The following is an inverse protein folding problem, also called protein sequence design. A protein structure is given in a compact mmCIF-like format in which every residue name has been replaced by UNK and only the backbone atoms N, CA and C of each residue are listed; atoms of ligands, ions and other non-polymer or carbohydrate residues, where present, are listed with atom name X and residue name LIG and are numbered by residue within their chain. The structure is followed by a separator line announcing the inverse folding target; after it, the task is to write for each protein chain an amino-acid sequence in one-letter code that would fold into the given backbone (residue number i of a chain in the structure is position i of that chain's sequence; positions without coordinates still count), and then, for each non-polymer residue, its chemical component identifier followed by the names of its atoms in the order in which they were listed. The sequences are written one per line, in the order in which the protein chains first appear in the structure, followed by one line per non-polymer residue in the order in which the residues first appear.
data_IF_549399267647
#
_entry.id   IF_549399267647
#
_cell.length_a   1.000
_cell.length_b   1.000
_cell.length_c   1.000
_cell.angle_alpha   90.00
_cell.angle_beta   90.00
_cell.angle_gamma   90.00
#
_symmetry.space_group_name_H-M   'P 1'
#
loop_
_entity.id
_entity.type
_entity.pdbx_description
1 polymer ?
#
# COMPACT_ATOMS: atom_id res chain seq x y z
N UNK A 1 5.85 69.49 -6.63
CA UNK A 1 6.45 68.45 -7.57
C UNK A 1 6.79 67.11 -6.83
N UNK A 2 5.47 66.27 -6.56
CA UNK A 2 6.41 64.70 -5.71
C UNK A 2 6.71 64.17 -7.29
N UNK A 3 7.81 63.32 -6.76
CA UNK A 3 8.94 62.31 -7.20
C UNK A 3 8.36 61.01 -6.39
N UNK A 4 6.91 60.47 -7.28
CA UNK A 4 6.91 59.05 -7.76
C UNK A 4 8.18 58.33 -8.09
N UNK A 5 9.24 57.94 -6.90
CA UNK A 5 10.00 56.67 -7.72
C UNK A 5 9.40 55.43 -7.04
N UNK A 6 9.02 55.26 -8.87
CA UNK A 6 8.01 53.40 -9.34
C UNK A 6 8.95 52.68 -8.38
N UNK A 7 8.55 52.08 -7.47
CA UNK A 7 8.65 50.74 -6.89
C UNK A 7 9.28 49.62 -7.85
N UNK A 8 10.17 49.39 -8.57
CA UNK A 8 10.61 48.21 -9.65
C UNK A 8 10.58 47.00 -8.97
N UNK A 9 8.99 46.63 -8.47
CA UNK A 9 8.78 45.09 -8.41
C UNK A 9 8.71 44.13 -8.93
N UNK A 10 9.73 43.61 -9.54
CA UNK A 10 9.87 43.20 -10.47
C UNK A 10 11.14 41.70 -10.15
N UNK A 11 10.74 40.58 -9.51
CA UNK A 11 10.90 39.68 -10.25
C UNK A 11 12.36 38.97 -9.37
N UNK A 12 12.32 37.78 -8.58
CA UNK A 12 13.22 36.75 -8.30
C UNK A 12 14.00 36.53 -7.01
N UNK A 13 12.90 36.25 -6.14
CA UNK A 13 13.63 35.66 -5.10
C UNK A 13 12.74 34.30 -5.23
N UNK A 14 14.20 33.16 -6.07
CA UNK A 14 14.37 32.27 -6.72
C UNK A 14 13.33 31.39 -4.86
N UNK A 15 12.47 31.16 -4.43
CA UNK A 15 12.23 30.52 -3.08
C UNK A 15 12.77 29.38 -3.31
N UNK A 16 13.30 29.05 -2.07
CA UNK A 16 14.17 27.83 -2.56
C UNK A 16 13.75 26.37 -2.07
N UNK A 17 12.43 26.01 -3.38
CA UNK A 17 11.89 25.30 -3.37
C UNK A 17 12.02 23.61 -2.75
N UNK A 18 13.59 23.44 -3.36
CA UNK A 18 14.24 22.05 -3.07
C UNK A 18 14.39 21.90 -1.08
N UNK A 19 14.82 23.40 -0.45
CA UNK A 19 14.64 23.40 0.92
C UNK A 19 13.50 23.18 1.26
N UNK A 20 12.25 23.34 0.85
CA UNK A 20 11.04 23.55 1.15
C UNK A 20 10.55 21.97 1.20
N UNK A 21 10.75 21.40 -0.13
CA UNK A 21 11.21 19.65 -0.48
C UNK A 21 11.57 18.88 0.31
N UNK A 22 12.83 19.34 1.47
CA UNK A 22 13.93 18.70 2.18
C UNK A 22 12.60 18.77 3.66
N UNK A 23 11.90 20.19 3.90
CA UNK A 23 11.40 19.99 5.13
C UNK A 23 9.88 19.08 4.53
N UNK A 24 9.26 18.91 3.67
CA UNK A 24 8.22 18.04 3.71
C UNK A 24 8.85 16.77 4.02
N UNK A 25 9.77 16.52 3.51
CA UNK A 25 10.23 14.95 3.92
C UNK A 25 10.55 14.69 5.42
N UNK A 26 11.39 15.40 5.71
CA UNK A 26 11.93 15.57 7.49
C UNK A 26 10.68 15.64 8.32
N UNK A 27 9.42 16.19 8.27
CA UNK A 27 8.30 16.48 8.55
C UNK A 27 7.24 15.13 8.64
N UNK A 28 7.40 14.63 7.19
CA UNK A 28 6.56 13.52 7.11
C UNK A 28 7.02 12.50 7.81
N UNK A 29 8.28 12.51 7.89
CA UNK A 29 9.49 11.37 8.79
C UNK A 29 8.92 10.94 10.23
N UNK A 30 8.80 12.52 10.38
CA UNK A 30 8.09 12.80 11.94
C UNK A 30 6.72 12.81 12.40
N UNK A 31 5.63 11.83 10.86
CA UNK A 31 4.28 12.16 11.39
C UNK A 31 3.78 13.90 11.65
N UNK A 32 4.58 14.81 11.24
CA UNK A 32 4.31 16.12 11.76
C UNK A 32 3.47 16.71 10.25
N UNK A 33 2.31 16.20 10.08
CA UNK A 33 1.36 16.21 9.21
C UNK A 33 1.10 18.11 8.44
N UNK A 34 0.75 18.91 9.90
CA UNK A 34 0.57 20.31 10.19
C UNK A 34 1.84 20.95 9.41
N UNK A 35 3.17 20.83 9.58
CA UNK A 35 3.86 21.59 9.12
C UNK A 35 4.42 21.19 7.90
N UNK A 36 3.99 20.13 7.58
CA UNK A 36 4.62 19.22 6.29
C UNK A 36 3.81 19.46 4.98
N UNK A 37 2.40 20.06 5.78
CA UNK A 37 1.60 20.48 4.41
C UNK A 37 1.74 21.75 4.16
N UNK A 38 2.10 22.87 5.62
CA UNK A 38 2.30 23.91 5.26
C UNK A 38 3.65 23.88 3.92
N UNK A 39 4.88 23.59 4.46
CA UNK A 39 6.05 23.24 3.18
C UNK A 39 5.40 22.97 2.00
N UNK A 40 4.59 22.15 2.10
CA UNK A 40 4.60 21.43 0.76
C UNK A 40 3.61 22.67 -0.20
N UNK A 41 2.25 23.46 0.88
CA UNK A 41 1.87 24.48 0.06
C UNK A 41 2.89 25.72 -0.42
N UNK A 42 3.63 25.84 0.24
CA UNK A 42 4.49 26.67 0.15
C UNK A 42 5.45 26.55 -1.18
N UNK A 43 5.76 25.08 -1.29
CA UNK A 43 6.50 24.64 -2.33
C UNK A 43 5.92 25.49 -3.87
N UNK A 44 4.39 24.27 -3.49
CA UNK A 44 3.47 24.15 -5.05
C UNK A 44 3.55 25.50 -5.16
N UNK A 45 2.84 26.63 -4.56
CA UNK A 45 2.56 28.03 -5.04
C UNK A 45 3.84 28.54 -5.32
N UNK A 46 5.06 28.38 -4.70
CA UNK A 46 6.15 28.90 -4.80
C UNK A 46 6.77 28.65 -6.56
N UNK A 47 6.82 27.20 -7.23
CA UNK A 47 7.06 26.80 -8.35
C UNK A 47 6.38 27.97 -9.92
N UNK A 48 5.62 28.96 -9.69
CA UNK A 48 5.28 30.03 -10.86
C UNK A 48 4.77 29.81 -11.68
N UNK A 49 4.46 30.26 -12.58
CA UNK A 49 3.61 30.36 -13.70
C UNK A 49 4.04 29.06 -14.55
N UNK A 50 4.87 28.18 -14.39
CA UNK A 50 4.80 27.12 -15.38
C UNK A 50 4.47 26.12 -13.84
N UNK A 51 3.26 25.73 -14.54
CA UNK A 51 2.27 24.48 -13.84
C UNK A 51 2.97 24.18 -12.67
N UNK A 52 3.04 24.09 -11.86
CA UNK A 52 3.66 23.21 -10.52
C UNK A 52 4.29 21.91 -10.81
N UNK A 53 5.20 21.39 -10.44
CA UNK A 53 5.87 20.05 -11.21
C UNK A 53 5.06 19.38 -10.41
N UNK A 54 4.99 18.11 -11.27
CA UNK A 54 3.87 17.23 -10.43
C UNK A 54 4.49 16.60 -9.31
N UNK A 55 5.93 16.29 -9.26
CA UNK A 55 6.23 16.09 -7.45
C UNK A 55 5.98 16.92 -7.08
N UNK A 56 5.52 18.31 -6.36
CA UNK A 56 5.46 19.73 -5.80
C UNK A 56 4.14 19.16 -5.19
N UNK A 57 2.61 19.01 -6.13
CA UNK A 57 1.40 18.81 -6.26
C UNK A 57 1.37 17.46 -5.42
N UNK A 58 2.46 16.44 -6.18
CA UNK A 58 2.06 14.99 -5.19
C UNK A 58 2.36 15.03 -3.52
N UNK A 59 3.81 15.80 -3.20
CA UNK A 59 3.83 16.50 -1.85
C UNK A 59 2.91 16.40 -0.97
N UNK A 60 2.26 17.87 -1.69
CA UNK A 60 1.15 18.71 -1.15
C UNK A 60 -0.11 17.58 -0.82
N UNK A 61 -0.54 17.15 -2.24
CA UNK A 61 -1.86 16.30 -2.27
C UNK A 61 -1.50 15.29 -1.22
N UNK A 62 -0.31 14.28 -0.64
CA UNK A 62 -0.12 13.41 0.29
C UNK A 62 -0.15 13.82 1.63
N UNK A 63 0.28 15.05 1.64
CA UNK A 63 -0.07 16.04 3.06
C UNK A 63 -1.48 16.06 3.57
N UNK A 64 -2.23 16.61 2.32
CA UNK A 64 -3.69 16.07 2.40
C UNK A 64 -4.02 15.23 2.84
N UNK A 65 -3.64 14.11 2.20
CA UNK A 65 -4.28 12.78 2.50
C UNK A 65 -3.75 12.28 3.67
N UNK A 66 -2.28 12.30 4.42
CA UNK A 66 -2.08 12.07 5.53
C UNK A 66 -3.13 13.33 6.31
N UNK A 67 -3.36 14.03 6.32
CA UNK A 67 -4.70 14.83 7.22
C UNK A 67 -5.77 14.30 7.25
N UNK A 68 -6.44 13.66 6.47
CA UNK A 68 -7.79 13.81 6.05
C UNK A 68 -8.48 14.54 5.41
N UNK A 69 -7.89 15.17 4.58
CA UNK A 69 -8.59 16.05 3.27
C UNK A 69 -8.47 15.43 2.26
N UNK A 70 -9.68 14.74 2.46
CA UNK A 70 -9.91 13.07 1.18
C UNK A 70 -10.01 13.87 -0.35
N UNK A 71 -11.13 14.49 -0.31
CA UNK A 71 -11.38 15.43 -1.73
C UNK A 71 -10.89 16.32 -2.31
N UNK A 72 -9.87 17.02 -1.18
CA UNK A 72 -8.49 18.44 -1.52
C UNK A 72 -7.83 17.52 -2.07
N UNK A 73 -7.36 16.75 -1.36
CA UNK A 73 -5.92 16.04 -1.89
C UNK A 73 -6.41 15.52 -3.67
N UNK A 74 -7.46 15.02 -3.67
CA UNK A 74 -8.14 14.59 -4.98
C UNK A 74 -7.73 15.23 -6.29
N UNK A 75 -8.87 16.55 -5.58
CA UNK A 75 -9.03 17.91 -6.42
C UNK A 75 -7.63 18.28 -6.37
N UNK A 76 -6.83 18.66 -5.81
CA UNK A 76 -5.69 19.30 -5.97
C UNK A 76 -5.04 18.22 -7.16
N UNK A 77 -4.38 17.15 -7.87
CA UNK A 77 -3.95 16.65 -8.67
C UNK A 77 -5.06 16.52 -9.66
N UNK A 78 -6.30 16.36 -9.88
CA UNK A 78 -7.14 16.11 -11.20
C UNK A 78 -7.57 17.64 -11.76
N UNK A 79 -7.42 18.81 -11.11
CA UNK A 79 -7.93 20.14 -11.02
C UNK A 79 -7.02 20.19 -12.38
N UNK A 80 -5.20 19.59 -12.48
CA UNK A 80 -4.10 19.89 -13.58
C UNK A 80 -4.25 18.93 -14.43
N UNK A 81 -4.76 17.95 -14.54
CA UNK A 81 -4.64 16.78 -14.97
C UNK A 81 -3.48 15.63 -14.83
N UNK A 82 -2.88 15.69 -13.50
CA UNK A 82 -1.59 15.49 -13.70
C UNK A 82 -2.13 13.80 -13.10
N UNK A 83 -3.28 13.47 -12.95
CA UNK A 83 -3.38 11.72 -12.98
C UNK A 83 -3.49 10.94 -14.26
N UNK A 84 -3.37 12.08 -15.57
CA UNK A 84 -3.08 11.22 -16.62
C UNK A 84 -1.58 10.86 -17.19
N UNK A 85 -0.97 11.74 -16.23
CA UNK A 85 0.75 11.69 -17.13
C UNK A 85 1.43 11.21 -16.13
N UNK A 86 1.18 11.97 -14.64
CA UNK A 86 2.20 11.61 -13.53
C UNK A 86 1.72 10.45 -12.64
N UNK A 87 2.53 9.22 -12.10
CA UNK A 87 1.74 7.64 -11.55
C UNK A 87 1.75 8.24 -10.30
N UNK A 88 2.68 8.59 -9.35
CA UNK A 88 2.84 9.52 -7.88
C UNK A 88 1.22 10.39 -8.04
N UNK A 89 0.70 10.93 -8.37
CA UNK A 89 -0.32 12.14 -8.47
C UNK A 89 -1.25 11.00 -8.66
N UNK A 90 -1.56 10.01 -9.70
CA UNK A 90 -2.56 8.93 -9.94
C UNK A 90 -2.88 8.22 -8.75
N UNK A 91 -1.97 7.37 -8.12
CA UNK A 91 -2.20 6.91 -6.55
C UNK A 91 -2.53 7.64 -5.69
N UNK A 92 -1.88 8.99 -5.38
CA UNK A 92 -2.48 9.93 -4.51
C UNK A 92 -3.61 10.31 -4.34
N UNK A 93 -4.40 10.12 -5.50
CA UNK A 93 -5.65 10.62 -6.25
C UNK A 93 -6.74 9.26 -5.59
N UNK A 94 -6.05 8.23 -6.04
CA UNK A 94 -6.79 6.91 -6.34
C UNK A 94 -7.41 6.70 -4.45
N UNK A 95 -5.47 7.12 -3.80
CA UNK A 95 -5.73 6.79 -2.29
C UNK A 95 -6.58 7.00 -1.82
N UNK A 96 -6.78 8.67 -1.82
CA UNK A 96 -7.84 9.82 -1.35
C UNK A 96 -9.03 9.70 -1.51
N UNK A 97 -9.87 8.91 -3.12
CA UNK A 97 -10.85 8.68 -3.53
C UNK A 97 -11.41 6.94 -2.78
N UNK A 98 -10.37 5.79 -2.51
CA UNK A 98 -10.87 4.67 -1.41
C UNK A 98 -10.95 5.12 -0.45
N UNK A 99 -10.25 6.09 0.23
CA UNK A 99 -10.30 6.08 1.53
C UNK A 99 -11.25 7.20 2.06
N UNK A 100 -12.16 7.76 1.06
CA UNK A 100 -13.62 8.52 0.52
C UNK A 100 -14.63 7.53 0.68
N UNK A 101 -14.44 6.12 0.52
CA UNK A 101 -15.38 5.21 0.12
C UNK A 101 -15.85 5.09 -0.99
N UNK A 102 -14.87 6.01 -2.00
CA UNK A 102 -15.68 6.03 -3.42
C UNK A 102 -14.84 5.42 -4.48
N UNK A 103 -14.89 3.77 -4.14
CA UNK A 103 -13.83 3.24 -5.08
C UNK A 103 -14.24 3.46 -6.56
N UNK A 104 -15.07 3.47 -6.85
CA UNK A 104 -15.56 3.49 -8.17
C UNK A 104 -14.77 4.80 -9.14
N UNK A 105 -14.87 5.65 -8.64
CA UNK A 105 -13.96 7.21 -8.46
C UNK A 105 -12.87 6.83 -8.70
N UNK A 106 -12.11 5.86 -8.03
CA UNK A 106 -10.37 5.44 -8.03
C UNK A 106 -10.38 4.95 -9.23
N UNK A 107 -11.25 4.12 -9.68
CA UNK A 107 -11.23 3.13 -11.22
C UNK A 107 -11.56 4.23 -12.02
N UNK A 108 -12.38 4.51 -12.43
CA UNK A 108 -12.08 5.65 -13.55
C UNK A 108 -11.21 6.88 -13.63
N UNK A 109 -10.59 7.08 -12.67
CA UNK A 109 -9.18 8.30 -12.83
C UNK A 109 -8.16 6.97 -13.83
N UNK A 110 -7.68 5.77 -13.43
CA UNK A 110 -7.05 4.99 -13.93
C UNK A 110 -7.57 4.59 -15.22
N UNK A 111 -8.94 4.32 -15.79
CA UNK A 111 -9.37 4.55 -17.22
C UNK A 111 -8.87 5.62 -18.05
N UNK A 112 -8.60 6.86 -17.46
CA UNK A 112 -8.39 8.15 -18.07
C UNK A 112 -7.15 8.25 -18.20
N UNK A 113 -5.91 7.72 -17.87
CA UNK A 113 -4.43 7.48 -17.73
C UNK A 113 -3.90 7.34 -18.84
N UNK A 114 -2.58 7.42 -19.18
CA UNK A 114 -1.79 7.13 -20.67
C UNK A 114 -1.18 6.08 -19.89
N UNK A 115 -2.09 4.79 -21.67
CA UNK A 115 -2.18 3.39 -20.92
C UNK A 115 -0.42 3.19 -20.56
N UNK A 116 0.82 3.89 -21.49
CA UNK A 116 2.15 3.73 -21.05
C UNK A 116 2.45 3.95 -19.76
N UNK A 117 2.11 4.94 -18.86
CA UNK A 117 2.00 5.05 -17.52
C UNK A 117 1.90 4.00 -16.40
N UNK A 118 1.12 2.88 -17.06
CA UNK A 118 0.92 1.47 -16.14
C UNK A 118 1.29 0.76 -16.67
N UNK A 119 2.78 0.51 -17.53
CA UNK A 119 3.36 -0.57 -18.14
C UNK A 119 4.68 -0.29 -17.08
N UNK A 120 4.97 -1.69 -16.29
CA UNK A 120 6.59 -1.66 -16.06
C UNK A 120 8.04 -1.11 -17.16
N UNK A 121 8.57 -0.68 -16.57
CA UNK A 121 9.48 0.05 -17.20
C UNK A 121 10.96 -0.85 -16.72
N UNK A 122 11.66 -1.40 -17.33
CA UNK A 122 12.89 -2.01 -17.43
C UNK A 122 13.84 -0.99 -16.96
N UNK A 123 14.59 -1.29 -15.62
CA UNK A 123 15.81 -0.97 -14.74
C UNK A 123 15.39 0.28 -14.27
N UNK A 124 13.89 0.42 -14.19
CA UNK A 124 13.38 1.89 -13.58
C UNK A 124 12.92 0.93 -12.27
N UNK A 125 13.19 1.20 -11.11
CA UNK A 125 12.59 0.68 -9.65
C UNK A 125 11.62 1.38 -9.67
N UNK A 126 12.58 3.05 -9.03
CA UNK A 126 11.60 3.88 -9.15
C UNK A 126 10.41 3.81 -9.46
N UNK A 127 9.99 4.18 -10.50
CA UNK A 127 8.52 3.81 -11.38
C UNK A 127 7.83 2.53 -10.84
N UNK A 128 8.64 1.05 -10.76
CA UNK A 128 8.06 0.54 -10.74
C UNK A 128 7.21 -0.07 -9.19
N UNK A 129 8.00 0.29 -8.74
CA UNK A 129 7.60 0.43 -7.13
C UNK A 129 6.39 1.55 -7.22
N UNK A 130 5.88 2.93 -7.62
CA UNK A 130 5.04 3.50 -7.60
C UNK A 130 4.34 2.81 -8.69
N UNK A 131 4.21 2.14 -9.37
CA UNK A 131 3.37 1.27 -10.06
C UNK A 131 2.44 0.55 -9.97
N UNK A 132 3.51 -0.32 -8.48
CA UNK A 132 3.05 -1.72 -8.06
C UNK A 132 2.24 -0.89 -6.96
N UNK A 133 2.27 0.38 -5.88
CA UNK A 133 1.59 0.61 -5.00
C UNK A 133 0.36 1.29 -6.19
N UNK A 134 0.28 1.76 -7.03
CA UNK A 134 -1.00 2.07 -7.81
C UNK A 134 -1.94 0.95 -8.17
N UNK A 135 -1.63 0.09 -8.52
CA UNK A 135 -1.90 -1.57 -8.77
C UNK A 135 -2.28 -2.33 -7.09
N UNK A 136 -1.88 -2.16 -6.21
CA UNK A 136 -2.43 -2.06 -4.87
C UNK A 136 -3.09 -1.54 -4.74
N UNK A 137 -3.41 -0.20 -4.39
CA UNK A 137 -4.99 0.77 -4.73
C UNK A 137 -5.58 0.11 -5.33
N UNK A 138 -5.71 -0.17 -6.91
CA UNK A 138 -6.65 -0.97 -7.60
C UNK A 138 -7.18 -1.72 -7.08
N UNK A 139 -6.01 -2.69 -6.57
CA UNK A 139 -6.99 -4.21 -6.02
C UNK A 139 -7.60 -3.99 -4.84
N UNK A 140 -7.03 -2.81 -4.00
CA UNK A 140 -8.63 -2.31 -2.66
C UNK A 140 -9.98 -1.86 -3.02
N UNK A 141 -9.78 -1.27 -4.17
CA UNK A 141 -10.85 -0.63 -4.97
C UNK A 141 -11.81 -1.33 -5.49
N UNK A 142 -11.45 -2.20 -6.00
CA UNK A 142 -11.67 -3.61 -6.88
C UNK A 142 -12.26 -4.15 -5.47
N UNK A 143 -11.72 -4.91 -4.82
CA UNK A 143 -12.28 -5.34 -3.44
C UNK A 143 -13.46 -5.01 -2.20
N UNK A 144 -13.09 -3.61 -2.57
CA UNK A 144 -14.22 -2.92 -2.24
C UNK A 144 -15.54 -2.91 -2.62
N UNK A 145 -15.69 -2.93 -4.53
CA UNK A 145 -16.91 -3.28 -5.49
C UNK A 145 -17.12 -4.83 -5.30
N UNK A 146 -16.59 -5.50 -4.61
CA UNK A 146 -16.81 -7.28 -4.61
C UNK A 146 -16.10 -7.39 -6.04
N UNK A 147 -15.36 -7.06 -6.55
CA UNK A 147 -15.03 -7.98 -7.74
C UNK A 147 -13.32 -8.77 -7.62
N UNK A 148 -13.70 -9.84 -6.59
CA UNK A 148 -12.41 -10.08 -5.97
C UNK A 148 -11.70 -11.07 -7.30
N UNK A 149 -11.93 -11.43 -8.41
CA UNK A 149 -11.21 -11.74 -9.16
C UNK A 149 -9.86 -10.85 -10.08
N UNK A 150 -10.54 -9.92 -10.47
CA UNK A 150 -9.70 -8.70 -10.77
C UNK A 150 -9.19 -8.46 -9.52
N UNK A 151 -9.61 -7.93 -8.79
CA UNK A 151 -8.45 -7.49 -7.50
C UNK A 151 -7.15 -8.30 -7.48
N UNK A 152 -7.57 -10.06 -7.41
CA UNK A 152 -6.27 -10.47 -7.57
C UNK A 152 -5.54 -11.06 -9.02
N UNK A 153 -5.64 -10.16 -9.58
CA UNK A 153 -5.03 -10.11 -11.25
C UNK A 153 -4.29 -8.98 -11.03
N UNK A 154 -4.86 -7.72 -10.05
CA UNK A 154 -4.37 -6.36 -9.86
C UNK A 154 -3.06 -6.50 -9.04
N UNK A 155 -3.23 -7.44 -7.80
CA UNK A 155 -2.11 -7.81 -7.05
C UNK A 155 -1.11 -8.43 -7.80
N UNK A 156 -1.63 -9.56 -8.49
CA UNK A 156 0.06 -10.57 -9.26
C UNK A 156 0.47 -10.05 -10.20
N UNK A 157 -0.08 -8.66 -10.93
CA UNK A 157 0.60 -8.01 -11.41
C UNK A 157 1.07 -6.62 -10.89
N UNK A 158 0.86 -6.45 -9.53
CA UNK A 158 1.86 -5.19 -8.61
C UNK A 158 2.78 -6.45 -8.19
N UNK A 159 2.77 -7.11 -7.47
CA UNK A 159 4.09 -8.05 -7.41
C UNK A 159 5.30 -8.52 -8.35
N UNK A 160 4.36 -8.66 -9.97
CA UNK A 160 5.54 -8.81 -10.81
C UNK A 160 6.09 -7.48 -11.44
N UNK A 161 5.40 -6.48 -10.90
CA UNK A 161 5.90 -5.01 -11.37
C UNK A 161 7.21 -4.44 -10.13
N UNK A 162 7.10 -4.84 -8.91
CA UNK A 162 7.81 -4.87 -8.07
C UNK A 162 7.93 -6.21 -6.79
N UNK A 163 8.85 -6.31 -7.06
CA UNK A 163 8.88 -8.06 -6.72
C UNK A 163 9.11 -7.89 -5.25
N UNK A 164 9.48 -6.82 -4.54
CA UNK A 164 9.60 -6.40 -3.05
C UNK A 164 8.23 -5.86 -2.35
N UNK A 165 7.62 -5.59 -3.00
CA UNK A 165 5.53 -5.07 -3.16
C UNK A 165 5.50 -6.30 -1.75
N UNK A 166 5.75 -6.60 -0.47
CA UNK A 166 5.23 -7.59 0.35
C UNK A 166 3.26 -6.84 0.79
N UNK A 167 3.32 -5.67 -0.14
CA UNK A 167 1.56 -5.22 0.53
C UNK A 167 0.72 -6.00 0.02
N UNK A 168 1.12 -6.63 -1.45
CA UNK A 168 0.52 -6.87 -3.00
C UNK A 168 0.56 -8.56 -2.36
N UNK A 169 1.32 -9.12 -1.76
CA UNK A 169 1.69 -10.99 -1.20
C UNK A 169 0.80 -10.89 -0.15
N UNK A 170 0.63 -9.93 0.71
CA UNK A 170 -0.20 -10.23 1.96
C UNK A 170 -1.65 -10.23 1.82
N UNK A 171 -2.19 -9.40 0.51
CA UNK A 171 -3.48 -9.15 0.48
C UNK A 171 -3.79 -10.00 -0.31
N UNK A 172 -2.86 -11.06 -0.90
CA UNK A 172 -3.21 -12.25 -1.65
C UNK A 172 -3.63 -13.22 -0.58
N UNK A 173 -2.22 -13.29 0.73
CA UNK A 173 -3.08 -14.49 1.13
C UNK A 173 -4.28 -14.25 2.33
N UNK A 174 -4.26 -12.49 2.75
CA UNK A 174 -5.40 -12.32 3.55
C UNK A 174 -6.68 -12.89 2.75
N UNK A 175 -6.93 -12.54 1.64
CA UNK A 175 -8.31 -12.85 0.85
C UNK A 175 -8.25 -14.63 0.80
N UNK A 176 -7.09 -15.03 1.13
CA UNK A 176 -7.36 -16.93 0.83
C UNK A 176 -7.75 -17.03 -0.62
N UNK A 177 -6.67 -16.27 -1.81
CA UNK A 177 -7.02 -15.61 -3.05
C UNK A 177 -6.33 -16.89 -3.70
N UNK A 178 -5.54 -17.80 -3.28
CA UNK A 178 -4.76 -18.74 -4.07
C UNK A 178 -4.69 -20.14 -2.78
N UNK A 179 -4.27 -21.24 -3.42
CA UNK A 179 -4.65 -22.32 -2.78
C UNK A 179 -2.73 -22.32 -2.08
N UNK A 180 -2.01 -23.17 -1.18
CA UNK A 180 -0.51 -23.03 -0.93
C UNK A 180 -0.02 -23.50 -1.77
N UNK A 181 -0.33 -24.67 -2.81
CA UNK A 181 0.36 -24.23 -4.09
C UNK A 181 0.54 -23.55 -5.31
N UNK A 182 -0.46 -22.47 -5.21
CA UNK A 182 -0.72 -21.51 -6.22
C UNK A 182 0.19 -20.88 -5.73
N UNK A 183 -0.22 -20.28 -4.04
CA UNK A 183 1.01 -19.21 -4.16
C UNK A 183 2.79 -19.52 -3.70
N UNK A 184 2.92 -20.68 -3.88
CA UNK A 184 4.57 -21.37 -4.07
C UNK A 184 4.72 -20.98 -4.91
N UNK A 185 3.85 -21.32 -5.96
CA UNK A 185 4.29 -21.11 -7.95
C UNK A 185 4.29 -19.84 -8.04
N UNK A 186 3.31 -18.90 -7.39
CA UNK A 186 3.64 -17.52 -7.98
C UNK A 186 5.00 -17.05 -7.38
N UNK A 187 5.22 -17.14 -6.35
CA UNK A 187 6.77 -17.08 -5.85
C UNK A 187 8.06 -17.25 -6.57
N UNK A 188 7.72 -18.51 -6.88
CA UNK A 188 8.51 -19.13 -8.04
C UNK A 188 8.77 -18.15 -9.37
N UNK A 189 7.29 -17.83 -9.90
CA UNK A 189 7.11 -17.02 -11.21
C UNK A 189 8.15 -16.33 -10.68
N UNK A 190 8.15 -15.09 -9.77
CA UNK A 190 8.43 -14.15 -9.93
C UNK A 190 9.66 -13.62 -10.35
N UNK A 191 9.73 -12.47 -11.34
CA UNK A 191 11.36 -11.84 -11.59
C UNK A 191 12.47 -11.57 -10.72
N UNK A 192 12.42 -12.28 -10.11
CA UNK A 192 13.46 -11.75 -8.96
C UNK A 192 14.54 -11.58 -9.30
N UNK A 193 15.29 -12.14 -10.17
CA UNK A 193 16.53 -11.88 -10.38
C UNK A 193 16.89 -10.97 -11.55
N UNK A 194 15.80 -10.50 -12.20
CA UNK A 194 15.80 -9.64 -12.89
C UNK A 194 15.40 -8.08 -12.22
N UNK A 195 15.12 -7.78 -11.06
CA UNK A 195 15.15 -6.74 -10.44
C UNK A 195 16.17 -5.95 -8.96
N UNK A 196 16.40 -7.70 -8.46
CA UNK A 196 17.03 -7.69 -7.67
C UNK A 196 18.64 -8.06 -7.37
N UNK A 197 19.62 -7.68 -6.72
CA UNK A 197 20.84 -8.99 -6.78
C UNK A 197 20.75 -9.77 -5.88
N UNK A 198 22.27 -10.39 -6.02
CA UNK A 198 22.05 -12.03 -5.48
C UNK A 198 21.54 -12.33 -3.83
N UNK A 199 22.29 -11.45 -3.83
CA UNK A 199 21.88 -11.38 -1.68
C UNK A 199 20.83 -11.43 -1.53
N UNK A 200 20.17 -9.72 -2.22
CA UNK A 200 18.54 -9.43 -1.74
C UNK A 200 17.29 -10.26 -2.30
N UNK A 201 17.71 -11.02 -3.56
CA UNK A 201 17.23 -11.95 -4.03
C UNK A 201 16.61 -12.86 -3.02
N UNK A 202 18.19 -13.69 -2.37
CA UNK A 202 18.00 -14.82 -1.82
C UNK A 202 17.26 -14.35 -0.26
N UNK A 203 17.51 -13.12 0.51
CA UNK A 203 16.59 -12.76 1.27
C UNK A 203 15.09 -12.61 0.43
N UNK A 204 14.73 -11.88 0.25
CA UNK A 204 13.02 -12.28 -0.60
C UNK A 204 12.83 -13.52 -0.44
N UNK A 205 13.21 -14.21 -0.88
CA UNK A 205 12.76 -15.49 -1.24
C UNK A 205 12.42 -16.55 0.01
N UNK A 206 13.63 -16.18 1.34
CA UNK A 206 14.04 -16.61 2.41
C UNK A 206 12.35 -16.24 3.44
N UNK A 207 12.48 -14.83 3.02
CA UNK A 207 11.01 -14.08 4.20
C UNK A 207 9.58 -14.51 3.08
N UNK A 208 9.45 -14.57 1.85
CA UNK A 208 8.34 -15.03 1.62
C UNK A 208 8.17 -16.61 1.51
N UNK A 209 9.00 -17.21 1.83
CA UNK A 209 8.85 -18.64 1.78
C UNK A 209 8.25 -19.08 3.27
N UNK A 210 8.83 -17.93 4.40
CA UNK A 210 8.30 -17.99 5.93
C UNK A 210 7.37 -17.56 5.66
N UNK A 211 7.11 -16.74 5.28
CA UNK A 211 5.53 -16.21 5.31
C UNK A 211 4.48 -17.05 4.42
N UNK A 212 4.75 -17.64 3.75
CA UNK A 212 3.79 -18.74 3.49
C UNK A 212 3.36 -19.83 3.85
N UNK A 213 4.44 -20.71 4.88
CA UNK A 213 4.72 -21.86 5.66
C UNK A 213 3.55 -21.37 6.53
N UNK A 214 3.54 -20.09 7.08
CA UNK A 214 2.71 -19.64 8.42
C UNK A 214 0.71 -19.98 8.20
N UNK A 215 0.52 -19.94 6.48
CA UNK A 215 -0.52 -19.90 6.45
C UNK A 215 -0.86 -21.06 6.05
N UNK A 216 -0.39 -22.57 5.83
CA UNK A 216 -0.19 -23.42 5.36
C UNK A 216 -1.28 -24.50 6.32
N UNK A 217 -1.94 -25.05 5.78
CA UNK A 217 -2.64 -26.41 6.78
C UNK A 217 -1.62 -26.96 7.58
N UNK A 218 -1.86 -27.51 8.75
CA UNK A 218 -1.13 -28.43 9.67
C UNK A 218 -0.88 -29.73 8.86
N UNK A 219 -0.04 -30.25 8.92
CA UNK A 219 0.46 -31.77 8.34
C UNK A 219 -0.74 -32.08 8.40
N UNK A 220 -1.37 -32.95 8.17
CA UNK A 220 -2.35 -34.06 8.73
C UNK A 220 -1.46 -34.95 8.24
N UNK A 221 -0.60 -35.79 9.88
CA UNK A 221 0.14 -36.61 9.85
C UNK A 221 -0.60 -37.97 9.47
N UNK A 222 0.26 -38.51 8.66
CA UNK A 222 -0.69 -39.63 7.83
C UNK A 222 -1.05 -41.01 9.26
N UNK A 223 -2.10 -41.02 9.83
CA UNK A 223 -2.11 -42.40 11.01
C UNK A 223 -1.95 -43.12 10.54
N UNK A 224 -0.47 -43.66 10.48
CA UNK A 224 0.28 -45.09 10.53
C UNK A 224 -0.69 -45.14 12.08
N UNK A 225 -1.31 -46.38 12.30
CA UNK A 225 -1.65 -47.26 13.26
C UNK A 225 -2.53 -46.41 14.44
N UNK A 226 -3.77 -46.54 15.14
CA UNK A 226 -4.01 -46.76 16.49
C UNK A 226 -2.70 -47.54 17.22
N UNK A 227 -2.30 -46.69 18.19
CA UNK A 227 -1.34 -47.44 19.22
C UNK A 227 -2.33 -47.36 20.71
N UNK A 228 -2.73 -48.35 21.35
CA UNK A 228 -4.03 -48.50 22.06
C UNK A 228 -3.39 -47.35 22.86
N UNK A 229 -4.48 -46.73 23.34
CA UNK A 229 -4.36 -45.44 24.64
C UNK A 229 -4.55 -46.20 25.83
N UNK A 230 -2.93 -45.72 26.43
CA UNK A 230 -2.52 -46.30 27.79
C UNK A 230 -3.67 -45.40 28.66
N UNK A 231 -3.78 -46.53 30.26
CA UNK A 231 -5.11 -46.49 30.65
C UNK A 231 -5.01 -45.38 31.74
N UNK A 232 -3.83 -44.23 31.32
CA UNK A 232 -3.45 -43.42 32.78
C UNK A 232 -4.50 -41.86 31.96
N UNK A 233 -5.15 -42.16 30.52
CA UNK A 233 -5.23 -40.89 30.13
C UNK A 233 -7.14 -40.94 30.60
N UNK A 234 -7.39 -42.01 30.91
CA UNK A 234 -8.84 -42.55 31.27
C UNK A 234 -9.09 -42.30 32.58
N UNK A 235 -8.02 -42.29 33.93
CA UNK A 235 -8.34 -42.10 35.32
C UNK A 235 -8.47 -40.61 35.24
N UNK A 236 -8.10 -39.66 33.86
CA UNK A 236 -7.47 -38.19 34.24
C UNK A 236 -8.84 -37.54 34.09
N UNK A 237 -9.71 -38.41 33.04
CA UNK A 237 -11.18 -37.65 32.38
C UNK A 237 -11.85 -38.26 32.99
N UNK A 238 -11.81 -39.04 34.11
CA UNK A 238 -12.66 -39.63 35.32
C UNK A 238 -12.94 -38.60 36.02
N UNK A 239 -11.38 -38.36 36.94
CA UNK A 239 -11.39 -36.58 37.44
C UNK A 239 -11.81 -35.47 37.30
N UNK A 240 -11.91 -34.79 35.94
CA UNK A 240 -12.36 -33.75 35.92
C UNK A 240 -14.02 -33.83 35.78
N UNK A 241 -14.22 -35.12 35.41
CA UNK A 241 -16.10 -35.02 35.14
C UNK A 241 -17.01 -35.07 36.25
N UNK A 242 -15.33 -35.66 37.40
CA UNK A 242 -16.74 -35.55 39.23
C UNK A 242 -16.52 -34.29 39.62
N UNK A 243 -15.03 -33.44 39.27
CA UNK A 243 -15.23 -31.83 39.67
C UNK A 243 -15.77 -30.69 39.07
N UNK A 244 -16.70 -31.08 38.25
CA UNK A 244 -17.68 -30.08 37.38
C UNK A 244 -19.14 -30.41 37.55
N UNK A 245 -19.24 -31.64 38.28
CA UNK A 245 -20.38 -31.85 39.13
C UNK A 245 -20.69 -31.05 40.38
N UNK A 246 -19.58 -31.24 41.09
CA UNK A 246 -19.46 -30.44 42.54
C UNK A 246 -19.90 -29.16 42.65
N UNK A 247 -19.26 -28.66 41.39
CA UNK A 247 -19.34 -26.78 41.17
C UNK A 247 -20.54 -26.26 40.98
N UNK A 248 -21.22 -27.24 40.18
CA UNK A 248 -22.63 -27.15 39.61
C UNK A 248 -24.08 -26.76 40.57
N UNK A 249 -23.56 -27.71 41.44
CA UNK A 249 -24.60 -27.66 42.41
C UNK A 249 -24.70 -26.44 43.41
N UNK A 250 -23.61 -25.89 43.40
CA UNK A 250 -23.29 -24.83 45.03
C UNK A 250 -23.82 -23.42 43.79
N UNK A 251 -24.60 -23.32 42.91
CA UNK A 251 -24.66 -22.39 41.87
C UNK A 251 -26.11 -22.13 41.74
N UNK A 252 -26.61 -23.65 42.65
CA UNK A 252 -28.56 -23.39 42.36
C UNK A 252 -28.81 -23.38 43.30
N UNK A 253 -28.47 -23.09 44.73
CA UNK A 253 -29.05 -22.74 45.59
C UNK A 253 -28.76 -21.53 46.40
#
# INVERSE_FOLDING_TARGET
MAKADSGNRNRGDNLNVDFMRSLVKQYSELGQWTSAFFWADAAAASSGTEAASGDDIWLLSSAMLSRGELHRAAHAVTSRGLHMSHLLCLGVAMRAFVAAKEPSTALNLMDECYPSLLEPRNMDQTHNRALSGVLVTQARALTALERRDAAVEALKTALRADVACYEALDLLLEQHALTPALEKELIQSLPINNQLNASEAALLRAAYRERVLRYAPLPTTPQEGEPAVPAAVEVSRSRSVTGAEARGRQLAA
#
